data_IF_508289717310
#
_entry.id   IF_508289717310
#
_cell.length_a   1.000
_cell.length_b   1.000
_cell.length_c   1.000
_cell.angle_alpha   90.00
_cell.angle_beta   90.00
_cell.angle_gamma   90.00
#
_symmetry.space_group_name_H-M   'P 1'
#
loop_
_entity.id
_entity.type
_entity.pdbx_description
1 polymer ?
#
# COMPACT_ATOMS: atom_id res chain seq x y z
N UNK A 1 6.49 -24.88 41.17
CA UNK A 1 7.44 -23.30 41.10
C UNK A 1 6.84 -23.26 39.63
N UNK A 2 5.81 -23.48 38.57
CA UNK A 2 5.95 -22.76 37.25
C UNK A 2 4.66 -22.93 37.48
N UNK A 3 4.67 -21.35 36.86
CA UNK A 3 2.69 -21.38 36.18
C UNK A 3 3.27 -20.46 34.50
N UNK A 4 3.04 -21.39 33.97
CA UNK A 4 3.21 -21.09 32.38
C UNK A 4 1.83 -20.08 31.72
N UNK A 5 2.15 -19.16 31.51
CA UNK A 5 1.22 -18.01 30.66
C UNK A 5 0.96 -18.55 29.85
N UNK A 6 -0.21 -18.89 29.94
CA UNK A 6 -1.23 -19.16 28.67
C UNK A 6 -1.52 -17.70 28.43
N UNK A 7 -0.89 -17.37 27.41
CA UNK A 7 -2.31 -16.65 26.05
C UNK A 7 -3.30 -16.74 25.59
N UNK A 8 -4.27 -16.67 25.91
CA UNK A 8 -5.56 -17.29 24.62
C UNK A 8 -5.71 -16.13 23.53
N UNK A 9 -5.22 -15.97 22.44
CA UNK A 9 -5.65 -14.72 21.35
C UNK A 9 -7.12 -15.37 21.14
N UNK A 10 -8.20 -15.08 21.74
CA UNK A 10 -9.80 -15.17 20.50
C UNK A 10 -9.75 -13.59 20.03
N UNK A 11 -9.68 -14.05 18.53
CA UNK A 11 -10.22 -13.46 17.69
C UNK A 11 -11.56 -13.91 16.73
N UNK A 12 -12.25 -14.12 17.10
CA UNK A 12 -13.62 -14.77 16.59
C UNK A 12 -14.46 -13.77 16.26
N UNK A 13 -14.69 -13.23 14.98
CA UNK A 13 -15.88 -12.80 14.37
C UNK A 13 -17.17 -12.72 15.09
N UNK A 14 -17.63 -12.58 16.32
CA UNK A 14 -19.20 -11.98 17.20
C UNK A 14 -18.77 -10.91 17.86
N UNK A 15 -19.22 -9.67 17.36
CA UNK A 15 -19.27 -8.45 17.47
C UNK A 15 -20.26 -8.86 19.32
N UNK A 16 -20.13 -9.37 19.80
CA UNK A 16 -20.84 -9.55 21.36
C UNK A 16 -20.77 -7.76 21.90
N UNK A 17 -21.59 -7.40 22.28
CA UNK A 17 -21.32 -6.83 22.97
C UNK A 17 -20.72 -6.94 24.20
N UNK A 18 -19.11 -6.10 24.16
CA UNK A 18 -18.64 -6.57 25.62
C UNK A 18 -18.94 -5.87 26.77
N UNK A 19 -19.50 -6.23 27.65
CA UNK A 19 -19.90 -5.51 28.90
C UNK A 19 -18.81 -4.67 29.40
N UNK A 20 -19.09 -3.72 29.29
CA UNK A 20 -18.03 -2.28 29.68
C UNK A 20 -16.52 -2.99 30.22
N UNK A 21 -15.90 -2.84 29.80
CA UNK A 21 -14.16 -2.12 29.64
C UNK A 21 -14.36 -0.99 30.17
N UNK A 22 -13.88 -0.98 31.71
CA UNK A 22 -14.00 0.66 31.91
C UNK A 22 -12.81 0.98 30.86
N UNK A 23 -13.22 2.45 30.21
CA UNK A 23 -11.94 3.27 30.06
C UNK A 23 -10.53 3.34 31.00
N UNK A 24 -9.56 3.27 30.36
CA UNK A 24 -8.46 3.71 31.13
C UNK A 24 -8.40 4.83 31.77
N UNK A 25 -7.84 4.93 32.78
CA UNK A 25 -7.99 6.62 33.48
C UNK A 25 -8.06 7.97 32.92
N UNK A 26 -6.70 7.50 31.66
CA UNK A 26 -6.46 8.10 30.93
C UNK A 26 -7.69 9.08 29.94
N UNK A 27 -8.13 8.08 29.37
CA UNK A 27 -10.04 8.51 28.49
C UNK A 27 -10.64 9.29 29.38
N UNK A 28 -10.96 8.54 30.65
CA UNK A 28 -11.73 9.25 31.50
C UNK A 28 -11.57 11.28 31.70
N UNK A 29 -10.48 11.35 31.78
CA UNK A 29 -9.57 12.41 31.95
C UNK A 29 -10.18 13.38 30.75
N UNK A 30 -9.67 12.45 30.09
CA UNK A 30 -9.48 13.77 28.36
C UNK A 30 -10.87 13.74 27.89
N UNK A 31 -11.60 12.66 28.24
CA UNK A 31 -13.16 13.07 27.05
C UNK A 31 -14.27 12.59 28.13
N UNK A 32 -14.94 12.33 29.52
CA UNK A 32 -15.84 12.02 30.63
C UNK A 32 -16.60 11.04 30.00
N UNK A 33 -17.04 10.48 31.01
CA UNK A 33 -17.47 9.14 31.10
C UNK A 33 -18.51 8.27 29.99
N UNK A 34 -19.16 9.40 29.24
CA UNK A 34 -19.32 8.98 28.04
C UNK A 34 -19.17 9.08 26.65
N UNK A 35 -18.63 8.66 26.20
CA UNK A 35 -17.92 8.75 24.77
C UNK A 35 -18.91 8.61 23.13
N UNK A 36 -20.30 9.68 23.52
CA UNK A 36 -21.28 9.56 22.30
C UNK A 36 -20.67 10.23 21.47
N UNK A 37 -19.79 9.59 20.10
CA UNK A 37 -19.90 10.31 19.15
C UNK A 37 -20.63 10.10 18.05
N UNK A 38 -20.88 11.35 17.71
CA UNK A 38 -22.36 11.69 17.02
C UNK A 38 -21.46 11.60 15.30
N UNK A 39 -21.62 10.22 14.58
CA UNK A 39 -22.08 10.44 12.95
C UNK A 39 -22.55 10.74 11.89
N UNK A 40 -22.31 12.18 11.59
CA UNK A 40 -23.63 12.27 11.25
C UNK A 40 -22.80 11.75 9.28
N UNK A 41 -23.93 11.04 8.98
CA UNK A 41 -23.28 10.72 7.40
C UNK A 41 -22.81 12.02 6.36
N UNK A 42 -21.52 12.26 5.75
CA UNK A 42 -21.30 13.54 4.99
C UNK A 42 -21.94 12.46 3.36
N UNK A 43 -23.40 13.52 2.97
CA UNK A 43 -23.42 13.51 1.52
C UNK A 43 -22.81 15.15 1.22
N UNK A 44 -22.16 14.65 0.02
CA UNK A 44 -21.54 15.62 -0.76
C UNK A 44 -20.54 15.50 -1.59
N UNK A 45 -20.48 15.88 -2.83
CA UNK A 45 -19.82 15.75 -4.09
C UNK A 45 -18.87 16.78 -4.52
N UNK A 46 -17.58 16.59 -5.13
CA UNK A 46 -16.95 17.56 -5.80
C UNK A 46 -15.32 17.73 -5.29
N UNK A 47 -14.48 17.61 -6.12
CA UNK A 47 -13.17 18.18 -6.41
C UNK A 47 -11.80 17.99 -5.29
N UNK A 48 -11.16 17.06 -5.69
CA UNK A 48 -9.77 16.50 -5.60
C UNK A 48 -8.62 17.58 -5.16
N UNK A 49 -8.30 18.79 -5.34
CA UNK A 49 -7.33 19.34 -5.71
C UNK A 49 -7.31 20.80 -4.87
N UNK A 50 -7.48 20.44 -3.91
CA UNK A 50 -7.02 21.55 -3.01
C UNK A 50 -6.28 21.23 -2.03
N UNK A 51 -4.85 22.10 -1.31
CA UNK A 51 -4.34 21.60 -0.12
C UNK A 51 -5.46 22.15 1.04
N UNK A 52 -5.32 21.21 1.95
CA UNK A 52 -6.17 21.49 3.03
C UNK A 52 -5.40 22.60 3.96
N UNK A 53 -6.10 23.73 4.10
CA UNK A 53 -5.25 24.89 4.60
C UNK A 53 -5.60 24.50 6.24
N UNK A 54 -6.49 24.11 6.91
CA UNK A 54 -6.27 23.80 8.04
C UNK A 54 -6.57 22.54 8.61
N UNK A 55 -5.32 21.50 8.07
CA UNK A 55 -5.01 20.32 8.67
C UNK A 55 -4.16 20.41 9.75
N UNK A 56 -4.61 19.98 10.76
CA UNK A 56 -3.32 19.86 11.78
C UNK A 56 -3.00 18.06 11.86
N UNK A 57 -1.78 18.08 11.85
CA UNK A 57 -1.35 16.76 11.97
C UNK A 57 -1.45 16.44 13.58
N UNK A 58 -2.61 15.02 13.44
CA UNK A 58 -2.56 14.73 15.18
C UNK A 58 -1.97 13.41 15.48
N UNK A 59 -1.01 14.09 16.48
CA UNK A 59 -0.56 13.25 17.17
C UNK A 59 -1.14 12.36 17.93
N UNK A 60 -0.87 10.56 17.69
CA UNK A 60 -1.25 9.52 18.15
C UNK A 60 -0.58 9.15 19.69
N UNK A 61 -1.19 8.45 20.36
CA UNK A 61 -0.56 8.01 21.43
C UNK A 61 0.57 6.49 21.08
N UNK A 62 0.23 5.88 20.40
CA UNK A 62 1.25 4.91 19.57
C UNK A 62 1.72 5.30 18.14
N UNK A 63 3.07 5.27 18.59
CA UNK A 63 3.61 5.55 17.05
C UNK A 63 4.19 4.35 16.60
N UNK A 64 5.24 4.92 14.87
CA UNK A 64 5.33 3.60 14.20
C UNK A 64 6.26 2.26 14.86
N UNK A 65 7.13 3.18 15.83
CA UNK A 65 8.49 2.11 16.64
C UNK A 65 7.48 1.13 17.89
N UNK A 66 6.56 1.88 18.48
CA UNK A 66 5.76 0.78 19.21
C UNK A 66 5.13 0.00 18.27
N UNK A 67 4.45 -0.26 17.06
CA UNK A 67 3.40 -0.86 16.21
C UNK A 67 4.53 -1.77 15.57
N UNK A 68 5.42 -1.41 15.40
CA UNK A 68 6.95 -2.09 14.26
C UNK A 68 7.48 -3.20 16.07
N UNK A 69 7.65 -2.53 17.13
CA UNK A 69 7.94 -3.62 17.91
C UNK A 69 6.78 -4.78 18.55
N UNK A 70 6.00 -4.49 18.39
CA UNK A 70 4.79 -5.95 18.55
C UNK A 70 4.48 -6.35 17.53
N UNK A 71 5.11 -6.28 16.73
CA UNK A 71 5.17 -7.24 15.14
C UNK A 71 6.60 -7.86 15.02
N UNK A 72 7.24 -7.36 15.78
CA UNK A 72 8.80 -8.10 16.24
C UNK A 72 9.51 -8.08 14.80
N UNK A 73 8.99 -7.16 13.65
CA UNK A 73 9.85 -6.45 12.48
C UNK A 73 10.01 -4.77 12.40
N UNK A 74 10.88 -4.71 11.01
CA UNK A 74 11.17 -3.18 10.75
C UNK A 74 10.35 -3.10 9.69
N UNK A 75 9.24 -2.22 9.74
CA UNK A 75 8.81 -1.67 8.58
C UNK A 75 8.80 -1.71 7.40
N UNK A 76 8.83 -1.88 5.99
CA UNK A 76 9.19 -1.74 4.94
C UNK A 76 8.22 -1.34 3.61
N UNK A 77 8.81 -0.54 2.23
CA UNK A 77 8.07 -0.66 1.51
C UNK A 77 9.14 -1.58 0.13
N UNK A 78 8.65 -2.73 -0.04
CA UNK A 78 9.38 -3.01 -1.37
C UNK A 78 8.68 -2.82 -2.67
N UNK A 79 9.09 -2.00 -2.88
CA UNK A 79 8.27 -1.70 -4.43
C UNK A 79 9.24 -1.77 -5.48
N UNK A 80 8.03 -2.74 -6.15
CA UNK A 80 8.40 -3.88 -7.32
C UNK A 80 7.85 -2.79 -8.40
N UNK A 81 9.14 -2.17 -9.52
CA UNK A 81 8.84 -1.59 -10.84
C UNK A 81 9.52 -2.61 -12.65
N UNK A 82 8.84 -2.40 -13.63
CA UNK A 82 9.26 -3.12 -14.45
C UNK A 82 7.70 -2.86 -15.18
N UNK A 83 8.38 -3.67 -16.60
CA UNK A 83 7.41 -3.84 -17.39
C UNK A 83 5.93 -4.86 -17.37
N UNK A 84 4.95 -4.47 -18.24
CA UNK A 84 4.01 -5.42 -17.79
C UNK A 84 4.04 -6.61 -17.99
N UNK A 85 3.86 -8.06 -17.87
CA UNK A 85 4.50 -8.88 -17.94
C UNK A 85 6.07 -9.73 -17.45
N UNK A 86 6.65 -9.00 -17.06
CA UNK A 86 8.06 -8.98 -16.75
C UNK A 86 7.95 -9.85 -15.34
N UNK A 87 6.90 -10.16 -14.55
CA UNK A 87 6.68 -10.92 -13.17
C UNK A 87 6.48 -10.23 -11.93
N UNK A 88 6.81 -9.19 -12.01
CA UNK A 88 6.76 -7.91 -10.19
C UNK A 88 5.38 -8.98 -9.39
N UNK A 89 4.31 -9.27 -9.78
CA UNK A 89 3.36 -9.68 -9.22
C UNK A 89 3.12 -11.18 -8.58
N UNK A 90 4.48 -12.09 -9.85
CA UNK A 90 5.03 -13.12 -9.06
C UNK A 90 5.43 -13.61 -8.38
N UNK A 91 6.65 -12.63 -8.24
CA UNK A 91 7.76 -12.25 -7.55
C UNK A 91 7.51 -11.69 -6.07
N UNK A 92 6.29 -10.71 -6.22
CA UNK A 92 6.17 -10.35 -4.98
C UNK A 92 5.24 -11.37 -4.09
N UNK A 93 4.16 -11.99 -5.01
CA UNK A 93 3.02 -13.01 -4.50
C UNK A 93 4.23 -13.96 -3.67
N UNK A 94 5.25 -14.59 -4.54
CA UNK A 94 6.39 -15.58 -3.88
C UNK A 94 6.87 -15.14 -2.53
N UNK A 95 7.25 -14.07 -2.47
CA UNK A 95 8.04 -13.80 -1.07
C UNK A 95 6.96 -13.31 -0.14
N UNK A 96 5.66 -12.82 -0.58
CA UNK A 96 5.14 -12.40 0.54
C UNK A 96 4.13 -14.05 1.47
N UNK A 97 3.95 -14.99 0.03
CA UNK A 97 4.41 -16.35 0.56
C UNK A 97 5.44 -16.87 2.09
N UNK A 98 6.38 -16.55 1.89
CA UNK A 98 7.61 -16.68 2.02
C UNK A 98 7.88 -16.09 3.50
N UNK A 99 7.90 -14.67 3.90
CA UNK A 99 7.48 -14.00 4.69
C UNK A 99 6.16 -14.35 5.51
N UNK A 100 5.18 -14.42 4.76
CA UNK A 100 4.21 -15.07 6.14
C UNK A 100 4.42 -16.33 6.55
N UNK A 101 5.41 -17.08 6.37
CA UNK A 101 5.42 -18.71 6.81
C UNK A 101 6.33 -18.25 7.49
N UNK A 102 7.13 -17.21 7.81
CA UNK A 102 8.17 -16.89 9.14
C UNK A 102 7.54 -15.50 9.93
N UNK A 103 6.42 -16.05 9.98
CA UNK A 103 5.49 -15.27 11.15
C UNK A 103 5.36 -13.26 10.26
N UNK A 104 6.19 -12.93 9.16
CA UNK A 104 5.84 -11.58 9.37
C UNK A 104 4.63 -11.06 8.58
N UNK A 105 4.16 -9.91 9.03
CA UNK A 105 2.77 -9.35 8.76
C UNK A 105 2.98 -8.49 7.62
N UNK A 106 2.64 -8.88 6.24
CA UNK A 106 2.69 -8.35 5.13
C UNK A 106 1.55 -8.00 4.26
N UNK A 107 1.55 -6.99 3.45
CA UNK A 107 0.19 -6.78 2.87
C UNK A 107 0.88 -6.79 1.06
N UNK A 108 0.06 -6.78 -0.26
CA UNK A 108 0.34 -6.50 -1.28
C UNK A 108 -0.36 -5.36 -1.74
N UNK A 109 -0.19 -4.26 -2.35
CA UNK A 109 -0.65 -3.55 -3.26
C UNK A 109 -0.20 -3.68 -4.59
N UNK A 110 -1.15 -4.19 -5.64
CA UNK A 110 -0.95 -5.17 -6.64
C UNK A 110 -1.98 -3.54 -7.49
N UNK A 111 -1.28 -3.27 -8.70
CA UNK A 111 -2.25 -2.13 -9.90
C UNK A 111 -3.28 -2.51 -10.11
N UNK A 112 -3.46 -4.03 -10.41
CA UNK A 112 -4.54 -4.66 -10.70
C UNK A 112 -5.96 -4.79 -9.70
N UNK A 113 -5.40 -4.59 -8.75
CA UNK A 113 -6.22 -4.69 -7.04
C UNK A 113 -7.11 -3.85 -6.63
N UNK A 114 -5.96 -2.66 -6.45
CA UNK A 114 -5.94 -1.15 -6.56
C UNK A 114 -6.95 -0.24 -7.14
N UNK A 115 -7.11 -0.72 -8.50
CA UNK A 115 -8.00 -0.02 -9.46
C UNK A 115 -9.34 -0.64 -9.24
N UNK A 116 -9.60 -1.69 -8.45
CA UNK A 116 -11.06 -2.34 -8.37
C UNK A 116 -11.17 -1.30 -7.37
N UNK A 117 -11.23 -0.88 -6.51
CA UNK A 117 -11.11 -0.17 -5.47
C UNK A 117 -10.90 1.47 -5.19
N UNK A 118 -9.63 1.77 -4.62
CA UNK A 118 -9.01 2.79 -4.55
C UNK A 118 -8.82 3.42 -5.47
N UNK A 119 -8.27 3.17 -6.66
CA UNK A 119 -7.86 3.86 -8.15
C UNK A 119 -8.92 3.27 -9.28
N UNK A 120 -10.17 3.19 -8.82
CA UNK A 120 -11.87 2.90 -10.12
C UNK A 120 -11.99 4.13 -10.71
N UNK A 121 -11.74 5.24 -10.08
CA UNK A 121 -11.59 6.41 -10.65
C UNK A 121 -10.43 6.95 -11.84
N UNK A 122 -9.28 5.84 -12.11
CA UNK A 122 -8.20 6.55 -12.84
C UNK A 122 -8.07 5.38 -14.19
N UNK A 123 -7.67 6.15 -14.81
CA UNK A 123 -7.61 5.40 -16.36
C UNK A 123 -6.39 5.44 -16.65
N UNK A 124 -5.73 5.49 -17.81
CA UNK A 124 -4.30 4.77 -17.95
C UNK A 124 -3.72 6.11 -18.93
N UNK A 125 -4.38 7.40 -18.91
CA UNK A 125 -3.24 8.71 -19.61
C UNK A 125 -2.28 8.70 -18.42
N UNK A 126 -1.90 9.76 -18.78
CA UNK A 126 -0.95 10.42 -18.08
C UNK A 126 -0.77 10.48 -16.57
N UNK A 127 -1.43 11.52 -16.13
CA UNK A 127 -2.28 12.10 -15.43
C UNK A 127 -2.35 10.94 -13.98
N UNK A 128 -3.66 10.28 -14.86
CA UNK A 128 -4.16 9.03 -14.09
C UNK A 128 -3.24 8.05 -13.54
N UNK A 129 -2.47 7.97 -14.08
CA UNK A 129 -0.66 7.39 -13.93
C UNK A 129 -0.05 7.74 -12.86
N UNK A 130 -0.09 9.28 -12.71
CA UNK A 130 0.83 10.19 -11.88
C UNK A 130 0.07 9.66 -10.45
N UNK A 131 -1.14 10.60 -10.48
CA UNK A 131 -2.21 9.77 -9.76
C UNK A 131 -2.29 8.47 -9.20
N UNK A 132 -2.54 7.65 -9.75
CA UNK A 132 -2.24 6.01 -9.45
C UNK A 132 -1.00 5.97 -8.42
N UNK A 133 -0.33 6.24 -8.68
CA UNK A 133 0.99 6.23 -8.32
C UNK A 133 1.06 6.83 -6.58
N UNK A 134 0.96 8.53 -6.58
CA UNK A 134 0.47 9.11 -6.10
C UNK A 134 -0.36 8.62 -4.45
N UNK A 135 -1.53 7.97 -4.66
CA UNK A 135 -2.67 7.21 -3.78
C UNK A 135 -1.67 6.02 -3.59
N UNK A 136 -1.03 5.14 -4.26
CA UNK A 136 -0.37 3.85 -3.28
C UNK A 136 0.44 3.74 -2.49
N UNK A 137 1.45 4.88 -2.65
CA UNK A 137 2.59 5.54 -2.34
C UNK A 137 2.57 5.90 -0.92
N UNK A 138 1.22 6.87 -0.76
CA UNK A 138 0.38 7.24 0.73
C UNK A 138 -0.17 6.08 1.38
N UNK A 139 -0.94 5.24 0.83
CA UNK A 139 -1.43 3.99 1.47
C UNK A 139 -0.07 3.15 2.07
N UNK A 140 0.83 3.00 0.54
CA UNK A 140 1.74 1.80 1.67
C UNK A 140 2.91 2.89 2.80
N UNK A 141 2.85 4.36 3.12
CA UNK A 141 3.08 4.63 3.40
C UNK A 141 2.66 4.65 4.98
N UNK A 142 1.19 4.44 5.08
CA UNK A 142 0.22 4.57 6.29
C UNK A 142 0.18 3.45 6.67
N UNK A 143 0.49 1.86 5.54
CA UNK A 143 1.00 0.27 6.05
C UNK A 143 2.08 0.56 6.88
N UNK A 144 2.94 1.26 6.08
CA UNK A 144 4.26 0.88 6.73
C UNK A 144 4.52 1.68 8.48
N UNK A 145 3.74 3.01 8.34
CA UNK A 145 3.34 3.42 10.09
C UNK A 145 2.36 2.74 10.78
N UNK A 146 1.99 1.76 10.38
CA UNK A 146 0.64 0.61 10.78
C UNK A 146 2.07 -0.41 11.18
N UNK A 147 3.59 -0.65 11.06
CA UNK A 147 4.20 -1.43 11.49
C UNK A 147 4.70 -2.90 10.47
N UNK A 148 3.62 -2.75 8.81
CA UNK A 148 4.03 -3.73 7.96
C UNK A 148 5.10 -3.78 6.96
N UNK A 149 5.19 -4.91 6.44
CA UNK A 149 6.20 -4.47 5.37
C UNK A 149 5.37 -4.56 4.05
N UNK A 150 5.14 -3.96 3.29
CA UNK A 150 4.38 -3.58 2.54
C UNK A 150 5.23 -3.89 0.76
N UNK A 151 3.96 -4.55 0.21
CA UNK A 151 5.05 -5.40 -0.95
C UNK A 151 4.13 -4.36 -2.24
N UNK A 152 4.56 -3.52 -2.75
CA UNK A 152 4.03 -2.52 -4.21
C UNK A 152 4.32 -3.49 -5.38
N UNK A 153 3.44 -4.21 -6.21
CA UNK A 153 3.26 -4.12 -7.70
C UNK A 153 2.78 -3.08 -8.32
N UNK A 154 3.66 -2.24 -8.64
CA UNK A 154 3.20 -1.40 -10.28
C UNK A 154 3.93 -1.15 -11.26
N UNK A 155 3.90 -1.04 -12.35
CA UNK A 155 4.96 -0.85 -13.80
C UNK A 155 5.48 0.61 -12.86
N UNK A 156 5.00 1.37 -12.55
CA UNK A 156 5.36 2.78 -12.46
C UNK A 156 7.03 3.18 -12.87
N UNK A 157 6.19 3.72 -14.06
CA UNK A 157 7.45 3.61 -15.48
C UNK A 157 8.16 5.02 -15.02
N UNK A 158 7.92 6.16 -14.83
CA UNK A 158 8.48 6.49 -14.55
C UNK A 158 9.38 7.53 -13.26
N UNK A 159 10.42 7.57 -13.25
CA UNK A 159 11.54 7.80 -12.41
C UNK A 159 11.06 9.09 -11.31
N UNK A 160 10.22 9.84 -11.80
CA UNK A 160 9.96 11.24 -11.04
C UNK A 160 9.17 10.61 -9.94
N UNK A 161 7.69 9.40 -10.17
CA UNK A 161 7.18 9.19 -9.35
C UNK A 161 7.70 8.57 -8.26
N UNK A 162 8.15 7.49 -8.83
CA UNK A 162 9.21 6.59 -7.87
C UNK A 162 9.82 6.76 -6.73
N UNK A 163 10.51 8.41 -7.35
CA UNK A 163 11.26 9.03 -6.15
C UNK A 163 10.57 9.89 -5.37
N UNK A 164 9.18 10.56 -5.90
CA UNK A 164 8.17 10.97 -5.05
C UNK A 164 7.86 9.52 -4.04
N UNK A 165 7.33 8.52 -4.27
CA UNK A 165 7.21 7.39 -3.40
C UNK A 165 8.11 7.44 -2.18
N UNK A 166 9.71 7.14 -2.52
CA UNK A 166 10.59 7.01 -1.63
C UNK A 166 10.64 8.34 -0.84
N UNK A 167 10.24 9.44 -1.32
CA UNK A 167 10.52 10.44 -0.60
C UNK A 167 9.52 11.09 0.27
N UNK A 168 8.35 10.13 0.45
CA UNK A 168 7.50 9.43 1.22
C UNK A 168 7.42 8.89 2.39
N UNK A 169 8.57 8.49 2.24
CA UNK A 169 9.03 7.10 3.13
C UNK A 169 10.44 8.01 4.49
N UNK A 170 10.14 6.94 5.64
CA UNK A 170 11.67 7.51 6.17
C UNK A 170 12.93 6.34 5.73
N UNK A 171 14.33 6.97 6.01
CA UNK A 171 15.63 6.56 5.53
C UNK A 171 15.65 4.89 5.63
N UNK A 172 16.12 4.63 4.65
CA UNK A 172 16.23 2.98 4.61
C UNK A 172 14.97 2.08 4.59
N UNK A 173 13.65 2.74 4.37
CA UNK A 173 12.33 1.81 4.22
C UNK A 173 11.92 1.68 2.94
N UNK A 174 12.40 2.55 2.09
CA UNK A 174 12.01 2.31 0.53
C UNK A 174 13.09 1.45 -0.22
N UNK A 175 12.55 0.43 -0.52
CA UNK A 175 13.32 -0.46 -1.72
C UNK A 175 12.88 -0.48 -2.66
N UNK A 176 13.55 -0.32 -3.40
CA UNK A 176 13.32 -0.19 -5.11
C UNK A 176 13.51 -1.37 -5.84
N UNK A 177 12.87 -2.10 -6.90
CA UNK A 177 13.38 -3.48 -6.73
C UNK A 177 12.74 -3.72 -8.22
N UNK A 178 13.64 -3.39 -9.20
CA UNK A 178 13.88 -3.83 -10.87
C UNK A 178 13.71 -4.84 -11.06
N UNK A 179 12.22 -5.49 -11.45
CA UNK A 179 12.05 -6.47 -12.26
C UNK A 179 12.52 -6.54 -13.96
N UNK A 180 13.80 -6.07 -13.73
CA UNK A 180 14.50 -6.34 -15.41
C UNK A 180 14.27 -7.43 -16.27
N UNK A 181 12.82 -7.44 -17.20
CA UNK A 181 13.17 -8.15 -18.25
C UNK A 181 12.94 -7.77 -19.52
N UNK A 182 13.51 -7.75 -20.70
CA UNK A 182 13.16 -7.59 -22.08
C UNK A 182 12.04 -7.81 -22.42
N UNK A 183 11.49 -6.45 -23.17
CA UNK A 183 10.25 -6.00 -24.23
C UNK A 183 9.98 -7.33 -24.53
N UNK A 184 11.03 -7.72 -25.62
CA UNK A 184 10.65 -8.82 -26.49
C UNK A 184 9.59 -9.92 -25.29
N UNK A 185 10.52 -10.27 -24.47
CA UNK A 185 10.30 -11.73 -23.25
C UNK A 185 9.20 -11.46 -22.63
N UNK A 186 9.04 -10.19 -22.10
CA UNK A 186 7.48 -9.55 -21.55
C UNK A 186 6.21 -9.78 -22.76
N UNK A 187 6.38 -9.41 -24.22
CA UNK A 187 5.56 -9.41 -24.92
C UNK A 187 5.18 -10.83 -25.40
N UNK A 188 6.43 -11.95 -25.30
CA UNK A 188 6.33 -13.24 -25.36
C UNK A 188 5.44 -14.01 -24.47
N UNK A 189 5.75 -13.86 -23.13
CA UNK A 189 4.97 -14.40 -22.04
C UNK A 189 3.20 -13.86 -21.68
N UNK A 190 3.24 -12.25 -22.34
CA UNK A 190 1.72 -11.95 -22.51
C UNK A 190 0.50 -12.77 -22.33
N UNK A 191 0.79 -12.72 -20.32
CA UNK A 191 -0.46 -13.47 -19.48
C UNK A 191 -2.16 -13.21 -20.00
N UNK A 192 -1.75 -11.69 -20.17
CA UNK A 192 -3.49 -11.15 -19.98
C UNK A 192 -3.56 -10.74 -21.44
N UNK A 193 -2.87 -11.01 -22.69
CA UNK A 193 -2.86 -10.82 -24.10
C UNK A 193 -3.04 -9.05 -24.41
N UNK A 194 -2.24 -8.32 -23.39
CA UNK A 194 -2.38 -7.00 -23.12
C UNK A 194 -1.06 -6.54 -24.69
N UNK A 195 -0.24 -6.91 -24.87
CA UNK A 195 0.96 -6.43 -25.74
C UNK A 195 0.41 -6.98 -26.85
N UNK A 196 -0.40 -8.03 -27.34
CA UNK A 196 -0.96 -8.50 -28.32
C UNK A 196 -2.16 -7.12 -29.02
N UNK A 197 -3.03 -6.58 -27.85
CA UNK A 197 -4.00 -5.67 -27.92
C UNK A 197 -3.23 -4.48 -28.40
N UNK A 198 -2.03 -4.14 -27.99
CA UNK A 198 -1.18 -2.45 -27.64
C UNK A 198 -0.52 -2.86 -29.19
N UNK A 199 -0.05 -3.89 -29.77
CA UNK A 199 0.76 -3.66 -30.78
C UNK A 199 -0.33 -3.95 -32.12
N UNK A 200 -1.19 -4.65 -32.43
CA UNK A 200 -2.53 -4.15 -32.88
C UNK A 200 -3.23 -2.43 -32.55
N UNK A 201 -2.75 -1.55 -31.87
CA UNK A 201 -2.85 -0.30 -31.47
C UNK A 201 -4.80 0.11 -30.99
N UNK A 202 -4.55 -1.14 -30.36
CA UNK A 202 -6.20 -1.45 -29.47
C UNK A 202 -6.40 -0.79 -28.39
N UNK A 203 -5.12 -0.70 -27.43
CA UNK A 203 -4.74 0.19 -26.24
C UNK A 203 -3.91 0.75 -26.31
N UNK A 204 -3.50 2.17 -26.45
CA UNK A 204 -3.34 3.48 -26.27
C UNK A 204 -2.71 3.49 -25.36
N UNK A 205 -1.11 4.57 -25.37
CA UNK A 205 -0.50 4.84 -24.42
C UNK A 205 -0.01 3.61 -23.04
N UNK A 206 0.64 2.26 -24.09
CA UNK A 206 1.27 1.29 -23.31
C UNK A 206 2.39 1.16 -23.43
N UNK A 207 2.81 1.03 -21.87
CA UNK A 207 4.25 1.50 -21.64
C UNK A 207 4.91 0.24 -22.08
N UNK A 208 6.20 0.70 -22.76
CA UNK A 208 7.14 0.14 -23.36
C UNK A 208 6.57 -0.44 -24.99
N UNK A 209 5.74 0.07 -25.29
CA UNK A 209 5.08 0.57 -26.75
C UNK A 209 4.87 1.30 -26.90
N UNK A 210 4.10 2.14 -26.84
CA UNK A 210 3.26 4.06 -26.78
C UNK A 210 3.46 4.78 -25.48
N UNK A 211 4.09 3.93 -25.14
CA UNK A 211 4.57 5.22 -23.60
C UNK A 211 5.32 4.21 -23.48
N UNK A 212 6.55 5.55 -22.76
CA UNK A 212 8.04 4.89 -22.28
C UNK A 212 8.01 4.32 -20.89
N UNK A 213 9.07 3.56 -20.79
CA UNK A 213 9.63 3.10 -19.71
C UNK A 213 11.16 3.43 -19.32
N UNK A 214 11.31 4.57 -17.94
CA UNK A 214 12.14 4.76 -17.60
C UNK A 214 13.08 4.07 -16.66
N UNK A 215 14.15 3.11 -17.12
CA UNK A 215 14.69 2.49 -16.40
C UNK A 215 15.01 2.81 -14.64
N UNK A 216 15.32 1.96 -13.73
CA UNK A 216 15.96 2.50 -12.79
C UNK A 216 17.81 2.96 -12.77
N UNK A 217 17.92 3.93 -12.18
CA UNK A 217 19.48 3.97 -12.41
C UNK A 217 20.26 3.34 -11.00
N UNK A 218 19.31 3.98 -10.24
CA UNK A 218 20.05 2.70 -8.54
C UNK A 218 18.75 2.06 -7.81
N UNK A 219 18.29 0.82 -8.32
CA UNK A 219 16.94 0.13 -7.62
C UNK A 219 17.73 -0.31 -6.38
#
# INVERSE_FOLDING_TARGET
MRSELRWKLCWENELDIIDHVDPPEFFRKAYGPTGVFNTKLFSGSQSWARRADNVHWQATGVDKGARAAMKSQRPAVLWFTGLSGSGKSTIANALDRLLHARGKHTYILDGDNVRHGLNRDLGFNQSDRVENIRRVAEVAKLMADAGLIVLVSLISPFRGERRMARELMEEGEFIEIFVDMPLEECARRDPKGLYRKAFAGKIANFTGVSSPYEIPESP
#
